data_IF_013294364762
#
_entry.id   IF_013294364762
#
_cell.length_a   1.000
_cell.length_b   1.000
_cell.length_c   1.000
_cell.angle_alpha   90.00
_cell.angle_beta   90.00
_cell.angle_gamma   90.00
#
_symmetry.space_group_name_H-M   'P 1'
#
loop_
_entity.id
_entity.type
_entity.pdbx_description
1 polymer ?
#
# COMPACT_ATOMS: atom_id res chain seq x y z
N UNK A 1 -7.94 3.15 -8.39
CA UNK A 1 -6.27 3.67 -7.68
C UNK A 1 -5.32 4.35 -9.15
N UNK A 2 -5.34 4.05 -10.12
CA UNK A 2 -4.95 4.48 -11.09
C UNK A 2 -4.71 6.22 -11.13
N UNK A 3 -6.11 6.87 -11.24
CA UNK A 3 -6.24 7.87 -11.13
C UNK A 3 -5.52 8.43 -10.23
N UNK A 4 -5.84 8.03 -9.00
CA UNK A 4 -4.99 8.45 -7.29
C UNK A 4 -3.46 8.68 -7.41
N UNK A 5 -3.17 7.43 -7.72
CA UNK A 5 -1.92 7.37 -8.33
C UNK A 5 -1.33 8.44 -9.01
N UNK A 6 -2.08 8.96 -10.14
CA UNK A 6 -1.39 9.54 -11.17
C UNK A 6 -1.91 10.94 -10.40
N UNK A 7 -2.57 11.57 -9.74
CA UNK A 7 -2.61 13.19 -8.53
C UNK A 7 -2.08 13.25 -7.46
N UNK A 8 -1.70 11.91 -6.99
CA UNK A 8 -0.70 12.20 -5.60
C UNK A 8 0.49 11.44 -5.75
N UNK A 9 0.63 10.49 -6.68
CA UNK A 9 1.89 9.71 -6.35
C UNK A 9 1.93 8.82 -6.23
N UNK A 10 2.68 7.83 -6.81
CA UNK A 10 2.29 6.24 -6.06
C UNK A 10 2.68 5.46 -4.63
N UNK A 11 3.21 6.62 -4.06
CA UNK A 11 2.84 6.15 -2.42
C UNK A 11 2.27 7.27 -1.86
N UNK A 12 1.10 6.86 -1.30
CA UNK A 12 0.00 8.10 -0.59
C UNK A 12 -0.97 7.60 0.46
N UNK A 13 -0.91 8.54 1.18
CA UNK A 13 -1.75 8.46 2.41
C UNK A 13 -2.92 8.61 2.33
N UNK A 14 -4.25 7.39 2.87
CA UNK A 14 -5.70 7.39 2.35
C UNK A 14 -6.45 7.02 3.98
N UNK A 15 -7.48 7.44 3.86
CA UNK A 15 -8.15 7.29 4.97
C UNK A 15 -9.16 6.45 4.07
N UNK A 16 -9.11 5.30 4.56
CA UNK A 16 -10.53 4.43 3.81
C UNK A 16 -11.38 3.83 5.26
N UNK A 17 -12.57 4.71 5.07
CA UNK A 17 -13.62 4.79 6.26
C UNK A 17 -13.06 5.33 7.43
N UNK A 18 -13.00 4.50 8.23
CA UNK A 18 -11.67 5.42 9.96
C UNK A 18 -11.04 5.00 9.86
N UNK A 19 -10.16 3.73 8.65
CA UNK A 19 -9.15 3.50 9.03
C UNK A 19 -7.74 4.15 8.06
N UNK A 20 -6.73 4.69 8.53
CA UNK A 20 -5.15 5.48 8.36
C UNK A 20 -4.83 4.52 7.29
N UNK A 21 -4.60 4.28 6.43
CA UNK A 21 -3.99 3.57 5.07
C UNK A 21 -2.44 3.87 3.96
N UNK A 22 -1.60 3.72 4.18
CA UNK A 22 -0.66 3.47 3.44
C UNK A 22 -1.06 2.96 2.03
N UNK A 23 -0.90 3.23 0.84
CA UNK A 23 -1.03 3.11 -0.77
C UNK A 23 0.23 3.08 -1.12
N UNK A 24 0.53 1.83 -1.57
CA UNK A 24 1.98 1.94 -2.21
C UNK A 24 1.16 0.89 -3.42
N UNK A 25 1.27 1.95 -5.23
CA UNK A 25 0.90 1.54 -6.56
C UNK A 25 1.89 1.45 -7.48
N UNK A 26 3.14 1.48 -6.90
CA UNK A 26 4.22 1.07 -7.60
C UNK A 26 4.80 0.22 -7.30
N UNK A 27 5.44 -1.12 -8.81
CA UNK A 27 6.55 -2.14 -8.40
C UNK A 27 7.66 -1.66 -7.56
N UNK A 28 8.20 -1.15 -7.93
CA UNK A 28 9.57 -0.67 -7.89
C UNK A 28 9.53 0.04 -5.94
N UNK A 29 8.54 0.85 -5.32
CA UNK A 29 8.52 0.78 -4.05
C UNK A 29 7.84 -0.27 -3.08
N UNK A 30 6.94 -0.79 -3.65
CA UNK A 30 6.64 -2.19 -2.99
C UNK A 30 7.62 -2.95 -2.47
N UNK A 31 8.41 -3.48 -3.68
CA UNK A 31 9.58 -4.36 -3.59
C UNK A 31 10.91 -3.94 -2.71
N UNK A 32 11.13 -2.44 -2.59
CA UNK A 32 11.51 -1.78 -1.03
C UNK A 32 10.52 -2.17 -0.09
N UNK A 33 9.83 -1.70 -0.10
CA UNK A 33 8.51 -1.94 1.44
C UNK A 33 8.88 -3.52 1.96
N UNK A 34 8.25 -4.74 1.38
CA UNK A 34 8.40 -5.80 1.59
C UNK A 34 9.93 -6.21 1.71
N UNK A 35 10.92 -5.62 1.57
CA UNK A 35 12.44 -6.05 1.66
C UNK A 35 12.59 -5.24 2.98
N UNK A 36 12.17 -4.55 3.28
CA UNK A 36 12.81 -3.46 4.31
C UNK A 36 11.62 -3.80 5.55
N UNK A 37 10.97 -4.38 5.43
CA UNK A 37 9.93 -4.53 6.33
C UNK A 37 9.70 -6.20 6.61
N UNK A 38 10.55 -6.94 5.66
CA UNK A 38 10.65 -8.75 5.74
C UNK A 38 9.94 -8.96 6.83
N UNK A 39 10.17 -8.83 7.81
CA UNK A 39 9.82 -9.20 9.48
C UNK A 39 8.42 -9.20 9.70
N UNK A 40 7.75 -8.13 9.09
CA UNK A 40 6.50 -7.37 9.19
C UNK A 40 5.84 -8.49 8.39
N UNK A 41 6.21 -8.04 7.16
CA UNK A 41 5.22 -8.48 6.17
C UNK A 41 5.47 -10.20 5.27
N UNK A 42 6.30 -10.92 6.08
CA UNK A 42 6.75 -11.57 5.78
C UNK A 42 6.00 -13.35 6.41
N UNK A 43 5.43 -12.59 7.51
CA UNK A 43 4.18 -13.21 8.57
C UNK A 43 3.09 -12.48 7.81
N UNK A 44 1.92 -13.64 7.13
CA UNK A 44 0.82 -13.45 6.68
C UNK A 44 -0.19 -12.31 7.14
N UNK A 45 0.45 -11.25 6.22
CA UNK A 45 -0.67 -10.12 6.63
C UNK A 45 -2.14 -10.39 6.02
N UNK A 46 -2.82 -10.37 6.50
CA UNK A 46 -4.47 -9.81 5.93
C UNK A 46 -4.26 -8.72 5.34
N UNK A 47 -3.81 -9.07 3.78
CA UNK A 47 -4.21 -7.70 3.71
C UNK A 47 -5.53 -7.76 2.76
N UNK A 48 -6.20 -6.33 3.91
CA UNK A 48 -7.29 -5.82 3.32
C UNK A 48 -7.23 -5.49 1.84
N UNK A 49 -7.33 -6.61 0.79
CA UNK A 49 -7.96 -6.33 -0.14
C UNK A 49 -9.05 -6.17 -0.02
N UNK A 50 -9.46 -4.28 0.01
CA UNK A 50 -10.52 -3.92 -0.44
C UNK A 50 -11.35 -4.14 -1.78
N UNK A 51 -11.66 -5.20 -2.26
CA UNK A 51 -12.43 -5.41 -3.13
C UNK A 51 -13.03 -4.59 -3.33
N UNK A 52 -12.85 -3.02 -4.43
CA UNK A 52 -13.61 -2.31 -4.33
C UNK A 52 -14.63 -2.25 -5.99
#
# INVERSE_FOLDING_TARGET
MRELSQKYGPLMHLKLGETSTIVVSSKEIAKVVMKTNDGTFGQRLVFLVQKL
#
